data_IF_732191137201
#
_entry.id   IF_732191137201
#
_cell.length_a   1.000
_cell.length_b   1.000
_cell.length_c   1.000
_cell.angle_alpha   90.00
_cell.angle_beta   90.00
_cell.angle_gamma   90.00
#
_symmetry.space_group_name_H-M   'P 1'
#
loop_
_entity.id
_entity.type
_entity.pdbx_description
1 polymer ?
#
# COMPACT_ATOMS: atom_id res chain seq x y z
N UNK A 1 -15.62 -28.15 -35.75
CA UNK A 1 -17.06 -27.35 -35.49
C UNK A 1 -16.67 -25.96 -34.67
N UNK A 2 -17.19 -24.91 -34.91
CA UNK A 2 -17.11 -24.09 -33.88
C UNK A 2 -17.68 -23.98 -32.67
N UNK A 3 -17.55 -24.51 -31.81
CA UNK A 3 -18.47 -24.73 -29.92
C UNK A 3 -18.87 -23.31 -29.93
N UNK A 4 -18.09 -22.70 -29.98
CA UNK A 4 -19.09 -20.96 -29.27
C UNK A 4 -19.96 -20.38 -29.98
N UNK A 5 -21.09 -20.29 -29.70
CA UNK A 5 -21.83 -19.69 -30.09
C UNK A 5 -21.86 -18.17 -30.73
N UNK A 6 -22.31 -17.03 -31.15
CA UNK A 6 -22.00 -16.10 -31.57
C UNK A 6 -22.61 -14.85 -30.44
N UNK A 7 -23.30 -15.25 -30.00
CA UNK A 7 -23.66 -14.80 -28.79
C UNK A 7 -22.14 -14.83 -27.01
N UNK A 8 -21.72 -16.00 -27.26
CA UNK A 8 -20.84 -16.35 -26.69
C UNK A 8 -19.62 -15.26 -26.78
N UNK A 9 -19.59 -16.00 -27.98
CA UNK A 9 -18.13 -15.16 -29.00
C UNK A 9 -18.34 -13.37 -28.34
N UNK A 10 -19.32 -12.65 -28.63
CA UNK A 10 -19.92 -11.56 -28.18
C UNK A 10 -19.13 -11.25 -26.74
N UNK A 11 -19.24 -12.00 -25.92
CA UNK A 11 -19.79 -11.79 -24.44
C UNK A 11 -17.74 -11.87 -24.38
N UNK A 12 -16.95 -12.84 -24.70
CA UNK A 12 -15.78 -13.30 -24.43
C UNK A 12 -14.62 -12.28 -25.38
N UNK A 13 -15.62 -11.62 -26.31
CA UNK A 13 -14.62 -9.95 -26.98
C UNK A 13 -14.83 -9.23 -26.02
N UNK A 14 -15.87 -8.51 -25.46
CA UNK A 14 -16.42 -7.98 -24.28
C UNK A 14 -15.43 -8.09 -23.07
N UNK A 15 -15.50 -9.35 -22.48
CA UNK A 15 -14.25 -9.55 -21.54
C UNK A 15 -12.82 -9.00 -21.81
N UNK A 16 -12.65 -9.22 -23.01
CA UNK A 16 -11.21 -8.96 -23.54
C UNK A 16 -11.18 -7.63 -23.70
N UNK A 17 -11.84 -6.69 -23.53
CA UNK A 17 -11.54 -5.20 -23.34
C UNK A 17 -12.55 -4.70 -24.77
N UNK A 18 -12.54 -5.27 -25.47
CA UNK A 18 -13.11 -4.55 -27.11
C UNK A 18 -14.91 -4.20 -26.57
N UNK A 19 -15.34 -3.33 -27.99
CA UNK A 19 -16.82 -2.99 -27.21
C UNK A 19 -17.69 -3.80 -27.90
N UNK A 20 -18.86 -3.60 -26.75
CA UNK A 20 -20.32 -4.39 -27.10
C UNK A 20 -20.65 -4.62 -28.36
N UNK A 21 -20.78 -5.83 -28.35
CA UNK A 21 -21.18 -6.70 -29.44
C UNK A 21 -22.75 -6.70 -29.82
N UNK A 22 -23.78 -6.58 -28.84
CA UNK A 22 -25.05 -7.05 -28.73
C UNK A 22 -25.67 -6.37 -27.52
N UNK A 23 -26.91 -6.54 -27.59
CA UNK A 23 -27.96 -5.68 -26.30
C UNK A 23 -27.18 -6.48 -24.85
N UNK A 24 -26.73 -7.71 -25.02
CA UNK A 24 -26.05 -8.19 -23.38
C UNK A 24 -25.33 -7.59 -22.39
N UNK A 25 -24.31 -7.46 -24.00
CA UNK A 25 -23.01 -6.79 -23.46
C UNK A 25 -22.72 -5.18 -23.51
N UNK A 26 -23.64 -4.53 -23.63
CA UNK A 26 -23.94 -3.37 -23.63
C UNK A 26 -24.92 -2.81 -22.20
N UNK A 27 -25.78 -3.78 -21.64
CA UNK A 27 -26.62 -3.66 -20.73
C UNK A 27 -25.32 -3.99 -19.79
N UNK A 28 -24.30 -4.74 -20.14
CA UNK A 28 -23.01 -4.94 -19.02
C UNK A 28 -22.34 -3.74 -18.75
N UNK A 29 -21.80 -3.49 -20.12
CA UNK A 29 -20.72 -2.01 -19.93
C UNK A 29 -21.69 -1.14 -18.89
N UNK A 30 -23.04 -0.72 -19.23
CA UNK A 30 -23.82 0.30 -18.53
C UNK A 30 -23.78 0.07 -16.78
N UNK A 31 -23.70 -1.52 -16.38
CA UNK A 31 -23.79 -1.72 -15.04
C UNK A 31 -22.07 -1.46 -14.76
N UNK A 32 -21.16 -2.00 -15.44
CA UNK A 32 -19.51 -2.20 -15.77
C UNK A 32 -19.22 -0.05 -15.27
N UNK A 33 -20.07 0.22 -15.99
CA UNK A 33 -19.74 2.42 -15.95
C UNK A 33 -20.31 2.56 -14.35
N UNK A 34 -21.00 2.11 -14.19
CA UNK A 34 -22.01 2.74 -13.22
C UNK A 34 -21.15 2.54 -11.47
N UNK A 35 -20.80 1.11 -11.73
CA UNK A 35 -19.59 0.63 -10.66
C UNK A 35 -18.56 1.08 -10.85
N UNK A 36 -17.89 1.56 -11.90
CA UNK A 36 -16.65 2.00 -12.14
C UNK A 36 -16.47 3.60 -11.75
N UNK A 37 -17.53 4.14 -11.82
CA UNK A 37 -18.08 5.91 -11.07
C UNK A 37 -18.35 5.75 -9.52
N UNK A 38 -18.55 4.58 -9.03
CA UNK A 38 -19.38 4.29 -7.74
C UNK A 38 -17.86 4.96 -6.58
N UNK A 39 -18.15 6.09 -6.26
CA UNK A 39 -17.03 6.79 -5.61
C UNK A 39 -17.02 6.31 -4.07
N UNK A 40 -17.96 5.40 -3.36
CA UNK A 40 -17.70 4.60 -2.55
C UNK A 40 -16.28 3.76 -2.51
N UNK A 41 -16.62 3.10 -3.86
CA UNK A 41 -15.54 1.99 -4.00
C UNK A 41 -14.16 2.78 -4.58
N UNK A 42 -14.30 4.00 -5.04
CA UNK A 42 -13.20 5.12 -5.21
C UNK A 42 -12.23 5.40 -3.48
N UNK A 43 -13.49 5.56 -2.45
CA UNK A 43 -13.21 5.79 -1.69
C UNK A 43 -12.72 5.35 -0.62
N UNK A 44 -13.36 3.54 -0.49
CA UNK A 44 -12.81 2.60 0.06
C UNK A 44 -11.15 2.48 -0.56
N UNK A 45 -10.84 2.42 -1.64
CA UNK A 45 -9.73 1.69 -2.30
C UNK A 45 -8.81 2.47 -1.56
N UNK A 46 -8.64 4.63 -1.58
CA UNK A 46 -7.73 5.24 -1.30
C UNK A 46 -7.79 5.01 0.18
N UNK A 47 -8.95 4.90 1.30
CA UNK A 47 -8.28 4.54 2.55
C UNK A 47 -7.77 3.14 3.09
N UNK A 48 -7.68 2.28 2.17
CA UNK A 48 -6.83 1.07 1.89
C UNK A 48 -5.44 1.29 1.79
N UNK A 49 -5.03 1.88 0.41
CA UNK A 49 -4.22 2.82 0.14
C UNK A 49 -3.36 3.25 1.28
N UNK A 50 -4.39 3.88 1.83
CA UNK A 50 -3.15 5.39 2.69
C UNK A 50 -2.76 4.62 4.11
N UNK A 51 -3.89 3.32 4.30
CA UNK A 51 -3.36 2.65 5.76
C UNK A 51 -2.29 1.30 5.16
N UNK A 52 -1.92 1.45 3.95
CA UNK A 52 -1.11 0.30 3.29
C UNK A 52 0.37 1.34 3.71
N UNK A 53 0.25 2.63 2.96
CA UNK A 53 1.60 3.55 3.52
C UNK A 53 1.56 4.14 4.98
N UNK A 54 0.65 3.99 5.63
CA UNK A 54 0.81 4.50 6.81
C UNK A 54 1.84 3.57 7.51
N UNK A 55 0.77 1.92 7.40
CA UNK A 55 2.29 0.68 8.01
C UNK A 55 3.18 0.42 7.57
N UNK A 56 3.64 0.91 6.25
CA UNK A 56 4.86 0.91 5.59
C UNK A 56 5.37 1.99 6.25
N UNK A 57 5.22 3.17 6.82
CA UNK A 57 6.38 4.31 6.84
C UNK A 57 6.13 3.79 8.39
N UNK A 58 5.23 3.07 9.07
CA UNK A 58 5.65 2.86 10.59
C UNK A 58 6.56 1.67 10.60
N UNK A 59 6.76 0.84 10.05
CA UNK A 59 7.66 -0.01 9.59
C UNK A 59 9.09 0.34 9.61
N UNK A 60 9.10 1.37 8.62
CA UNK A 60 10.44 1.87 8.66
C UNK A 60 10.83 3.04 9.52
N UNK A 61 10.29 3.82 10.30
CA UNK A 61 9.96 3.83 11.72
C UNK A 61 10.42 3.48 12.60
N UNK A 62 9.93 2.31 12.77
CA UNK A 62 10.94 1.28 14.01
C UNK A 62 11.74 0.34 13.55
N UNK A 63 12.20 0.15 12.50
CA UNK A 63 13.39 -0.53 11.67
C UNK A 63 14.23 0.71 12.63
N UNK A 64 14.42 1.93 12.43
CA UNK A 64 15.25 3.21 12.80
C UNK A 64 15.18 2.99 14.37
N UNK A 65 14.51 2.46 14.71
CA UNK A 65 14.26 3.11 16.15
C UNK A 65 14.90 1.89 16.93
N UNK A 66 14.62 0.77 16.31
CA UNK A 66 14.93 -0.70 16.81
C UNK A 66 16.41 -0.72 16.16
N UNK A 67 17.22 -0.32 15.55
CA UNK A 67 18.81 0.05 15.02
C UNK A 67 19.61 0.82 16.10
N UNK A 68 18.78 2.09 16.51
CA UNK A 68 19.46 2.83 16.87
C UNK A 68 19.63 2.32 18.52
N UNK A 69 18.64 1.42 19.03
CA UNK A 69 18.47 0.81 20.19
C UNK A 69 19.43 -0.14 20.38
N UNK A 70 19.90 -1.19 19.51
CA UNK A 70 20.89 -1.42 19.26
C UNK A 70 22.29 -1.41 19.80
N UNK A 71 22.21 -0.14 18.86
CA UNK A 71 23.50 0.37 18.90
C UNK A 71 24.04 0.91 20.12
N UNK A 72 22.67 2.11 21.11
CA UNK A 72 23.29 2.48 22.37
C UNK A 72 23.31 1.22 23.35
N UNK A 73 22.92 0.37 23.09
CA UNK A 73 22.81 -0.87 24.11
C UNK A 73 24.17 -1.74 23.86
N UNK A 74 24.45 -1.48 22.65
CA UNK A 74 26.11 -1.84 22.35
C UNK A 74 27.09 -0.95 23.06
N UNK A 75 26.81 0.24 23.07
CA UNK A 75 27.94 1.36 23.75
C UNK A 75 28.97 1.77 22.86
N UNK A 76 29.24 0.77 21.86
CA UNK A 76 30.58 1.07 20.82
C UNK A 76 30.61 2.72 20.38
N UNK A 77 29.76 3.25 20.18
CA UNK A 77 29.62 4.50 18.93
C UNK A 77 28.54 5.49 19.74
N UNK A 78 29.55 6.68 19.65
CA UNK A 78 28.77 8.24 19.63
C UNK A 78 27.45 8.22 19.59
N UNK A 79 26.72 8.94 20.39
CA UNK A 79 25.25 9.13 19.89
C UNK A 79 25.06 9.53 18.23
N UNK A 80 25.81 10.92 18.07
CA UNK A 80 26.31 11.65 16.79
C UNK A 80 26.32 10.94 15.75
N UNK A 81 26.79 9.37 15.86
CA UNK A 81 27.02 8.62 14.78
C UNK A 81 26.10 7.45 14.64
N UNK A 82 25.36 7.06 15.74
CA UNK A 82 24.20 6.73 16.11
C UNK A 82 22.78 7.47 15.20
N UNK A 83 22.74 8.43 15.28
CA UNK A 83 21.86 9.43 14.55
C UNK A 83 22.01 8.99 13.30
N UNK A 84 23.44 9.11 12.69
CA UNK A 84 23.52 9.17 11.24
C UNK A 84 23.31 8.06 10.83
N UNK A 85 23.61 6.69 11.44
CA UNK A 85 23.37 5.26 10.99
C UNK A 85 22.20 4.85 10.94
N UNK A 86 21.06 5.29 12.02
CA UNK A 86 20.46 4.39 12.11
C UNK A 86 19.02 5.51 11.26
N UNK A 87 19.42 6.76 10.51
CA UNK A 87 18.62 7.96 10.20
C UNK A 87 17.60 8.57 10.67
N UNK A 88 17.60 8.47 12.49
CA UNK A 88 17.11 9.45 13.50
C UNK A 88 17.80 10.83 13.76
N UNK A 89 17.09 11.65 14.01
CA UNK A 89 17.70 13.00 14.64
C UNK A 89 18.25 12.61 15.65
N UNK A 90 19.29 13.37 16.25
CA UNK A 90 20.25 13.94 17.64
C UNK A 90 19.52 13.76 18.82
N UNK A 91 18.38 14.16 18.49
CA UNK A 91 17.24 14.76 19.84
C UNK A 91 16.65 13.33 20.16
N UNK A 92 16.06 12.80 18.68
CA UNK A 92 15.36 11.38 18.88
C UNK A 92 16.06 10.47 19.52
N UNK A 93 17.47 10.38 19.44
CA UNK A 93 18.36 9.08 19.32
C UNK A 93 18.77 9.64 21.49
N UNK A 94 18.83 10.90 21.34
CA UNK A 94 18.67 11.45 22.83
C UNK A 94 17.85 10.67 24.13
N UNK A 95 16.50 11.23 23.29
CA UNK A 95 15.19 10.71 24.08
C UNK A 95 15.13 9.03 24.62
N UNK A 96 15.31 8.61 22.97
CA UNK A 96 15.61 6.95 23.19
C UNK A 96 16.59 6.72 24.36
N UNK A 97 17.95 6.94 24.19
CA UNK A 97 18.83 6.55 25.20
C UNK A 97 18.32 6.97 26.61
N UNK A 98 17.71 7.63 27.06
CA UNK A 98 16.88 8.58 27.99
C UNK A 98 16.09 7.53 28.86
N UNK A 99 15.13 7.22 27.55
CA UNK A 99 14.21 5.80 28.12
C UNK A 99 14.72 4.95 28.09
N UNK A 100 15.92 4.06 27.37
CA UNK A 100 16.63 3.13 28.04
C UNK A 100 17.44 2.83 29.20
N UNK A 101 17.64 3.99 29.94
CA UNK A 101 18.55 3.84 31.53
C UNK A 101 17.14 4.64 32.24
N UNK A 102 16.28 4.13 31.82
CA UNK A 102 15.07 4.59 33.05
C UNK A 102 14.16 3.65 32.96
N UNK A 103 14.48 2.56 32.26
CA UNK A 103 14.07 0.91 31.94
C UNK A 103 14.35 -0.06 33.04
#
# INVERSE_FOLDING_TARGET
MDDVTPEMKKLLDFIDGKEPGDNFTRELDKVVQSVRKNEKWRLDYMTLQMHYQEKYEQGIEKEKMESAMRMIEDGGLPLEKVAVYSGLTLEQVLELEKRLQLA
#
